data_IF_339422719357
#
_entry.id   IF_339422719357
#
_cell.length_a   1.000
_cell.length_b   1.000
_cell.length_c   1.000
_cell.angle_alpha   90.00
_cell.angle_beta   90.00
_cell.angle_gamma   90.00
#
_symmetry.space_group_name_H-M   'P 1'
#
loop_
_entity.id
_entity.type
_entity.pdbx_description
1 polymer ?
#
# COMPACT_ATOMS: atom_id res chain seq x y z
N UNK A 1 -22.84 4.55 2.28
CA UNK A 1 -21.45 5.43 2.19
C UNK A 1 -20.09 4.85 1.52
N UNK A 2 -20.30 4.99 0.76
CA UNK A 2 -19.48 4.84 -0.30
C UNK A 2 -19.33 5.91 -1.15
N UNK A 3 -19.06 7.03 -0.51
CA UNK A 3 -18.76 8.49 -0.95
C UNK A 3 -17.46 8.92 -1.24
N UNK A 4 -16.45 7.92 -1.78
CA UNK A 4 -15.26 7.63 -2.07
C UNK A 4 -14.60 8.49 -3.70
N UNK A 5 -14.14 9.21 -3.96
CA UNK A 5 -13.78 9.86 -5.19
C UNK A 5 -12.32 9.26 -5.68
N UNK A 6 -12.81 8.47 -7.00
CA UNK A 6 -11.39 7.81 -7.57
C UNK A 6 -11.59 8.88 -8.94
N UNK A 7 -9.77 9.10 -8.79
CA UNK A 7 -9.73 9.94 -10.31
C UNK A 7 -9.47 9.17 -11.59
N UNK A 8 -9.80 8.28 -11.46
CA UNK A 8 -9.80 6.76 -12.51
C UNK A 8 -10.95 5.71 -12.27
N UNK A 9 -11.61 5.26 -13.33
CA UNK A 9 -13.09 4.11 -13.53
C UNK A 9 -12.11 3.09 -13.44
N UNK A 10 -11.15 2.64 -13.88
CA UNK A 10 -10.55 1.38 -13.94
C UNK A 10 -10.03 0.82 -12.06
N UNK A 11 -9.47 2.23 -11.71
CA UNK A 11 -9.25 1.66 -9.97
C UNK A 11 -10.25 1.49 -9.13
N UNK A 12 -11.89 2.03 -9.78
CA UNK A 12 -13.10 2.02 -9.11
C UNK A 12 -13.66 0.94 -9.14
N UNK A 13 -13.36 0.47 -10.06
CA UNK A 13 -14.09 -1.19 -10.71
C UNK A 13 -12.64 -2.40 -9.64
N UNK A 14 -11.82 -1.67 -9.90
CA UNK A 14 -10.75 -2.58 -9.03
C UNK A 14 -11.52 -3.13 -7.43
N UNK A 15 -12.12 -2.25 -7.18
CA UNK A 15 -12.24 -2.40 -5.55
C UNK A 15 -14.33 -2.79 -5.72
N UNK A 16 -14.73 -2.62 -6.55
CA UNK A 16 -15.99 -3.16 -6.46
C UNK A 16 -16.09 -4.51 -6.74
N UNK A 17 -14.72 -4.51 -7.93
CA UNK A 17 -14.60 -6.48 -8.04
C UNK A 17 -13.65 -7.02 -7.03
N UNK A 18 -13.32 -6.47 -6.11
CA UNK A 18 -12.70 -7.05 -4.95
C UNK A 18 -13.83 -7.91 -3.85
N UNK A 19 -13.53 -9.41 -3.42
CA UNK A 19 -14.42 -9.97 -2.66
C UNK A 19 -14.22 -9.09 -1.27
N UNK A 20 -15.61 -9.52 -0.42
CA UNK A 20 -15.23 -9.66 0.90
C UNK A 20 -14.68 -10.90 1.85
N UNK A 21 -13.43 -10.80 2.44
CA UNK A 21 -13.69 -9.48 2.97
C UNK A 21 -12.32 -8.48 2.70
N UNK A 22 -11.90 -8.97 1.87
CA UNK A 22 -10.64 -8.01 1.14
C UNK A 22 -10.92 -6.79 0.57
N UNK A 23 -12.25 -6.42 -0.05
CA UNK A 23 -12.34 -5.30 -0.66
C UNK A 23 -12.63 -4.19 0.48
N UNK A 24 -12.91 -4.25 1.77
CA UNK A 24 -12.73 -4.10 3.33
C UNK A 24 -11.59 -3.26 3.46
N UNK A 25 -10.66 -4.13 3.59
CA UNK A 25 -8.91 -4.23 3.95
C UNK A 25 -8.10 -3.54 3.04
N UNK A 26 -8.32 -4.10 1.71
CA UNK A 26 -7.70 -2.54 0.51
C UNK A 26 -8.12 -1.45 0.69
N UNK A 27 -10.08 -1.04 0.66
CA UNK A 27 -9.85 0.25 0.88
C UNK A 27 -9.52 0.67 2.07
N UNK A 28 -8.98 0.43 3.27
CA UNK A 28 -8.55 0.67 4.41
C UNK A 28 -6.64 0.92 4.58
N UNK A 29 -6.32 0.28 3.28
CA UNK A 29 -4.69 -0.02 3.13
C UNK A 29 -4.99 1.65 2.33
N UNK A 30 -5.64 1.79 1.77
CA UNK A 30 -6.00 3.13 0.52
C UNK A 30 -5.96 4.06 1.39
N UNK A 31 -6.77 4.36 2.12
CA UNK A 31 -6.90 5.63 3.12
C UNK A 31 -5.62 5.95 3.75
N UNK A 32 -5.13 4.77 4.07
CA UNK A 32 -3.99 5.23 4.64
C UNK A 32 -2.85 5.68 4.30
N UNK A 33 -2.49 5.08 3.14
CA UNK A 33 -1.53 5.30 1.51
C UNK A 33 -1.70 6.96 1.45
N UNK A 34 -3.07 7.30 1.09
CA UNK A 34 -3.46 8.94 0.70
C UNK A 34 -2.88 9.63 2.20
N UNK A 35 -3.51 9.40 3.33
CA UNK A 35 -2.92 9.76 4.64
C UNK A 35 -2.04 10.22 4.75
N UNK A 36 -1.02 9.15 4.53
CA UNK A 36 0.40 9.46 5.14
C UNK A 36 1.39 9.80 3.75
N UNK A 37 0.94 9.98 2.59
CA UNK A 37 1.28 10.73 1.44
C UNK A 37 1.04 12.34 1.83
N UNK A 38 -0.36 12.37 2.28
CA UNK A 38 -0.23 14.35 2.25
C UNK A 38 0.16 14.91 3.48
N UNK A 39 0.81 13.93 4.50
CA UNK A 39 1.35 14.27 5.75
C UNK A 39 3.14 14.62 5.70
N UNK A 40 3.69 13.33 4.31
CA UNK A 40 4.72 13.12 4.10
C UNK A 40 5.09 14.31 3.16
N UNK A 41 6.42 15.38 3.73
CA UNK A 41 7.05 16.26 2.86
C UNK A 41 7.69 15.59 1.77
N UNK A 42 7.84 15.70 0.39
CA UNK A 42 8.81 15.38 -0.62
C UNK A 42 8.22 14.58 -1.46
N UNK A 43 6.57 13.67 -1.07
CA UNK A 43 6.26 12.77 -1.61
C UNK A 43 5.13 13.52 -2.63
N UNK A 44 4.73 14.33 -2.34
CA UNK A 44 3.78 15.03 -3.67
C UNK A 44 2.90 14.46 -4.13
N UNK A 45 2.27 14.56 -5.17
CA UNK A 45 0.91 14.49 -5.23
C UNK A 45 1.14 12.68 -5.91
N UNK A 46 0.05 11.85 -5.30
CA UNK A 46 0.13 10.42 -5.38
C UNK A 46 -0.89 9.99 -6.58
N UNK A 47 -0.50 9.18 -7.35
CA UNK A 47 -1.30 8.70 -9.05
C UNK A 47 -1.27 7.15 -8.54
N UNK A 48 -2.78 6.94 -8.79
CA UNK A 48 -3.32 5.47 -8.19
C UNK A 48 -3.46 4.68 -9.76
N UNK A 49 -2.87 3.86 -9.97
CA UNK A 49 -3.28 2.99 -11.29
C UNK A 49 -2.78 1.73 -11.86
N UNK A 50 -3.73 1.08 -12.17
CA UNK A 50 -3.53 -0.21 -12.21
C UNK A 50 -2.35 -1.03 -13.18
N UNK A 51 -1.11 -1.70 -12.71
CA UNK A 51 0.07 -2.21 -13.21
C UNK A 51 0.19 -3.30 -12.32
N UNK A 52 -0.48 -4.40 -13.80
CA UNK A 52 -0.53 -6.14 -13.34
C UNK A 52 -1.41 -6.79 -12.60
N UNK A 53 -2.58 -5.86 -13.00
CA UNK A 53 -3.90 -6.37 -12.63
C UNK A 53 -3.98 -5.94 -11.02
N UNK A 54 -3.16 -5.13 -10.76
CA UNK A 54 -2.98 -4.63 -9.11
C UNK A 54 -2.97 -3.40 -8.91
N UNK A 55 -3.68 -2.55 -7.94
CA UNK A 55 -3.12 -1.36 -7.73
C UNK A 55 -1.59 -1.16 -7.26
N UNK A 56 -1.84 0.27 -7.79
CA UNK A 56 -0.35 0.59 -7.62
C UNK A 56 -0.45 2.15 -7.21
N UNK A 57 0.14 2.47 -6.48
CA UNK A 57 0.63 3.81 -5.73
C UNK A 57 2.43 4.53 -6.49
N UNK A 58 2.15 5.49 -6.88
CA UNK A 58 3.46 6.17 -7.52
C UNK A 58 3.41 7.50 -7.36
N UNK A 59 4.72 8.29 -7.01
CA UNK A 59 4.71 9.84 -7.01
C UNK A 59 5.72 10.00 -8.24
N UNK A 60 4.10 10.43 -8.70
CA UNK A 60 4.87 10.43 -10.44
C UNK A 60 5.94 12.20 -10.33
N UNK A 61 5.33 12.98 -9.94
CA UNK A 61 5.91 14.11 -9.99
C UNK A 61 7.50 14.58 -9.27
N UNK A 62 7.29 13.75 -7.69
CA UNK A 62 8.98 13.81 -7.60
C UNK A 62 9.75 12.61 -7.28
N UNK A 63 9.01 11.41 -7.68
CA UNK A 63 10.26 10.32 -7.99
C UNK A 63 10.35 9.77 -6.57
N UNK A 64 9.90 10.44 -5.11
CA UNK A 64 10.31 9.95 -3.87
C UNK A 64 10.07 8.80 -3.29
N UNK A 65 9.28 7.85 -3.88
CA UNK A 65 9.07 6.85 -3.55
C UNK A 65 9.02 5.42 -4.33
N UNK A 66 9.48 4.37 -4.14
CA UNK A 66 9.14 3.20 -4.65
C UNK A 66 7.80 2.46 -4.55
N UNK A 67 7.74 2.54 -6.11
CA UNK A 67 5.74 1.98 -6.15
C UNK A 67 5.38 0.95 -5.18
N UNK A 68 4.14 1.18 -4.24
CA UNK A 68 3.37 0.43 -3.65
C UNK A 68 2.31 -0.34 -4.62
N UNK A 69 1.99 -1.33 -3.97
CA UNK A 69 0.48 -2.55 -4.70
C UNK A 69 0.21 -2.81 -3.88
N UNK A 70 -0.97 -2.70 -4.02
CA UNK A 70 -2.34 -3.72 -3.19
C UNK A 70 -2.72 -4.82 -4.21
N UNK A 71 -3.20 -6.02 -3.35
CA UNK A 71 -3.27 -6.82 -4.47
C UNK A 71 -4.24 -7.97 -3.19
N UNK A 72 -5.22 -8.75 -3.76
CA UNK A 72 -6.08 -9.58 -3.50
C UNK A 72 -5.27 -10.66 -3.41
N UNK A 73 -5.49 -11.36 -2.60
CA UNK A 73 -4.53 -12.92 -2.19
C UNK A 73 -5.31 -14.26 -1.51
N UNK A 74 -5.23 -15.49 -2.09
CA UNK A 74 -6.54 -16.44 -1.59
C UNK A 74 -6.00 -16.56 0.01
N UNK A 75 -7.50 -16.22 0.59
CA UNK A 75 -7.74 -15.51 1.76
C UNK A 75 -7.57 -14.15 2.41
N UNK A 76 -6.97 -13.39 1.80
CA UNK A 76 -7.62 -12.00 1.92
C UNK A 76 -6.57 -11.11 1.22
N UNK A 77 -5.60 -10.54 1.30
CA UNK A 77 -5.11 -9.34 0.90
C UNK A 77 -3.37 -9.01 1.11
N UNK A 78 -3.10 -8.26 0.07
CA UNK A 78 -1.42 -8.01 0.42
C UNK A 78 -1.06 -6.45 0.02
N UNK A 79 -0.13 -5.84 1.19
CA UNK A 79 0.65 -4.42 0.52
C UNK A 79 1.74 -5.30 0.20
N UNK A 80 2.08 -4.63 -1.22
CA UNK A 80 3.34 -4.76 -1.44
C UNK A 80 4.36 -3.92 -2.09
N UNK A 81 5.92 -3.74 -2.02
CA UNK A 81 6.83 -3.10 -2.28
C UNK A 81 7.34 -3.97 -3.33
N UNK A 82 8.34 -3.16 -3.93
CA UNK A 82 9.69 -3.66 -5.03
C UNK A 82 10.51 -4.69 -4.61
N UNK A 83 10.31 -5.89 -4.95
CA UNK A 83 11.28 -6.86 -4.13
C UNK A 83 12.74 -6.76 -4.39
N UNK A 84 13.21 -5.75 -4.68
CA UNK A 84 15.05 -5.42 -5.17
C UNK A 84 14.99 -4.15 -3.63
N UNK A 85 14.09 -3.77 -3.07
CA UNK A 85 13.96 -2.60 -1.82
C UNK A 85 14.31 -3.07 -0.97
N UNK A 86 14.94 -2.58 0.21
CA UNK A 86 15.41 -2.61 1.57
C UNK A 86 13.43 -2.87 2.26
N UNK A 87 12.85 -2.16 1.93
CA UNK A 87 11.12 -1.57 2.52
C UNK A 87 10.86 -2.93 3.47
N UNK A 88 10.67 -3.99 2.58
CA UNK A 88 9.46 -5.06 3.97
C UNK A 88 11.27 -6.03 4.71
N UNK A 89 12.30 -6.07 4.20
CA UNK A 89 13.15 -6.68 5.09
C UNK A 89 13.14 -5.29 6.30
N UNK A 90 13.61 -4.04 6.12
CA UNK A 90 13.82 -3.33 7.09
C UNK A 90 12.03 -3.35 7.79
N UNK A 91 11.21 -2.93 7.16
CA UNK A 91 9.51 -2.94 8.12
C UNK A 91 9.84 -4.71 9.28
N UNK A 92 10.00 -5.69 8.30
CA UNK A 92 10.31 -7.00 9.49
C UNK A 92 11.31 -7.07 10.53
N UNK A 93 12.04 -6.13 9.91
CA UNK A 93 13.58 -6.33 11.35
C UNK A 93 13.01 -5.48 12.68
N UNK A 94 12.22 -3.86 11.97
CA UNK A 94 11.95 -3.46 13.20
C UNK A 94 10.21 -3.86 14.00
N UNK A 95 9.74 -4.41 13.17
CA UNK A 95 8.47 -5.10 13.99
C UNK A 95 7.89 -6.87 14.17
N UNK A 96 9.47 -7.57 14.58
CA UNK A 96 9.52 -8.84 14.31
C UNK A 96 8.19 -10.08 14.59
N UNK A 97 8.08 -10.55 13.66
CA UNK A 97 6.92 -11.85 14.55
C UNK A 97 5.51 -10.77 14.62
N UNK A 98 5.45 -9.43 14.00
CA UNK A 98 4.04 -9.03 14.10
C UNK A 98 3.08 -9.32 12.88
N UNK A 99 3.90 -9.23 11.87
CA UNK A 99 2.76 -9.54 10.49
C UNK A 99 3.25 -11.15 9.60
N UNK A 100 2.27 -11.26 9.06
CA UNK A 100 2.44 -12.16 7.49
C UNK A 100 3.63 -11.55 6.76
N UNK A 101 4.71 -11.85 6.46
CA UNK A 101 5.38 -11.45 5.73
C UNK A 101 5.82 -12.61 4.46
N UNK A 102 5.45 -11.91 3.34
CA UNK A 102 5.97 -12.81 1.96
C UNK A 102 7.37 -11.88 1.75
N UNK A 103 8.38 -13.15 1.73
CA UNK A 103 10.18 -12.92 1.54
C UNK A 103 10.54 -11.37 1.54
N UNK A 104 10.66 -11.08 0.44
CA UNK A 104 11.08 -9.39 0.97
C UNK A 104 10.04 -8.36 -0.17
N UNK A 105 8.40 -9.07 -0.55
CA UNK A 105 8.15 -8.29 -1.55
C UNK A 105 6.83 -7.62 -0.70
N UNK A 106 6.06 -7.91 0.06
CA UNK A 106 4.94 -7.76 0.97
C UNK A 106 4.55 -8.20 2.41
N UNK A 107 3.41 -7.18 2.82
CA UNK A 107 2.60 -8.08 3.70
C UNK A 107 1.29 -8.58 3.55
N UNK A 108 1.13 -9.79 4.63
CA UNK A 108 -0.07 -10.31 4.00
C UNK A 108 -1.61 -10.02 5.62
N UNK A 109 -2.38 -9.60 4.71
CA UNK A 109 -3.93 -9.50 5.68
C UNK A 109 -4.69 -10.61 5.79
N UNK A 110 -5.58 -11.04 6.19
CA UNK A 110 -6.74 -11.59 6.18
C UNK A 110 -7.74 -10.99 6.36
N UNK A 111 -8.37 -9.87 7.28
CA UNK A 111 -9.22 -8.86 7.73
C UNK A 111 -8.70 -7.72 7.71
N UNK A 112 -9.54 -6.41 8.06
CA UNK A 112 -9.22 -5.07 7.72
C UNK A 112 -9.09 -5.28 9.19
N UNK A 113 -8.77 -5.60 10.23
CA UNK A 113 -8.36 -5.59 11.36
C UNK A 113 -7.06 -6.23 12.19
N UNK A 114 -6.32 -6.36 10.53
CA UNK A 114 -5.14 -7.11 11.34
C UNK A 114 -3.98 -6.06 10.83
N UNK A 115 -4.76 -4.25 10.17
CA UNK A 115 -4.19 -3.19 9.80
C UNK A 115 -4.01 -2.40 11.17
N UNK A 116 -2.48 -2.12 11.44
CA UNK A 116 -1.90 -1.00 12.56
C UNK A 116 -2.22 -0.15 11.38
N UNK A 117 -2.14 0.67 12.30
CA UNK A 117 -2.30 2.30 11.34
C UNK A 117 -1.18 2.69 11.71
N UNK A 118 -0.86 2.96 13.21
CA UNK A 118 0.56 3.52 12.94
C UNK A 118 1.77 2.52 12.89
N UNK A 119 1.72 1.31 12.90
CA UNK A 119 3.09 0.47 11.73
C UNK A 119 2.95 0.03 10.70
N UNK A 120 1.64 0.13 9.94
CA UNK A 120 1.64 0.04 8.62
C UNK A 120 2.29 1.38 8.21
N UNK A 121 2.14 2.39 8.62
CA UNK A 121 2.23 3.89 8.11
C UNK A 121 3.56 4.24 8.03
N UNK A 122 4.14 3.40 8.89
CA UNK A 122 5.80 3.38 8.64
C UNK A 122 6.09 2.59 7.58
N UNK A 123 5.67 1.63 7.00
CA UNK A 123 6.43 1.39 6.33
C UNK A 123 5.87 1.87 4.96
N UNK A 124 4.24 2.17 4.80
CA UNK A 124 3.93 3.16 4.02
C UNK A 124 5.24 4.44 3.67
N UNK A 125 5.20 5.44 4.39
CA UNK A 125 6.38 6.36 4.54
C UNK A 125 7.54 5.90 3.94
N UNK A 126 8.29 5.17 4.82
CA UNK A 126 9.18 4.45 4.28
C UNK A 126 9.04 4.16 2.43
N UNK A 127 8.67 3.10 2.45
CA UNK A 127 8.46 3.23 0.81
C UNK A 127 8.11 4.12 -0.39
N UNK A 128 7.31 5.19 0.40
CA UNK A 128 7.22 7.05 -0.79
C UNK A 128 7.92 7.66 -0.09
N UNK A 129 9.39 7.19 0.43
CA UNK A 129 10.10 8.49 0.61
C UNK A 129 12.02 7.40 0.44
N UNK A 130 11.51 6.83 -0.49
CA UNK A 130 12.95 5.37 -0.41
C UNK A 130 13.68 6.18 -0.93
N UNK A 131 13.67 6.53 -2.17
CA UNK A 131 14.25 7.72 -2.88
C UNK A 131 14.90 9.09 -2.54
N UNK A 132 14.46 9.76 -1.75
CA UNK A 132 14.68 10.93 -0.41
C UNK A 132 15.79 10.81 0.30
N UNK A 133 15.78 9.57 0.70
CA UNK A 133 16.74 9.09 1.80
C UNK A 133 18.49 8.43 1.40
N UNK A 134 18.50 9.00 0.11
CA UNK A 134 19.63 8.19 -0.50
C UNK A 134 20.13 9.18 -0.91
#
# INVERSE_FOLDING_TARGET
MLDESFDRTDVAAYFQNAPEPARTGLMTLRRLILSVASETPGVGRLDEALRWNQLAYLTPDTKSGSTLRLGVTPGGFALYAHCRTSIIPDFAAAFPGLDRIEGTRGVHFQTAADIDPPRHAQLIRHALTYHLRR
#
